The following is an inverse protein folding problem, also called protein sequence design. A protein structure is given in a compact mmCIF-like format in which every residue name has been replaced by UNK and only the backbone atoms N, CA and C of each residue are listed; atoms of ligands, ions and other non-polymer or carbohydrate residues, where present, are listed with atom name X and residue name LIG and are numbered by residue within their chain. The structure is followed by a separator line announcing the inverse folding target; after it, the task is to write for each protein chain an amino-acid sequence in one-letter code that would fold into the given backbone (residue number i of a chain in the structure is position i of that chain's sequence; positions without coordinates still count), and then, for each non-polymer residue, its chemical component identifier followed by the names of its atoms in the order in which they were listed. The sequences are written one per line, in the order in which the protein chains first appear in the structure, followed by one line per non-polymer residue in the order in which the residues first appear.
data_IF_089797149684
#
_entry.id   IF_089797149684
#
_cell.length_a   1.000
_cell.length_b   1.000
_cell.length_c   1.000
_cell.angle_alpha   90.00
_cell.angle_beta   90.00
_cell.angle_gamma   90.00
#
_symmetry.space_group_name_H-M   'P 1'
#
loop_
_entity.id
_entity.type
_entity.pdbx_description
1 polymer ?
#
# COMPACT_ATOMS: atom_id res chain seq x y z
N UNK A 1 -36.49 15.06 -47.83
CA UNK A 1 -34.48 15.25 -47.91
C UNK A 1 -33.62 14.71 -46.42
N UNK A 2 -33.21 14.38 -46.47
CA UNK A 2 -32.56 13.34 -45.49
C UNK A 2 -30.94 13.78 -45.39
N UNK A 3 -30.31 14.53 -44.84
CA UNK A 3 -29.05 14.28 -44.89
C UNK A 3 -27.86 13.08 -44.44
N UNK A 4 -27.17 12.45 -45.13
CA UNK A 4 -26.40 11.33 -44.14
C UNK A 4 -25.07 11.58 -43.43
N UNK A 5 -25.51 11.47 -42.38
CA UNK A 5 -24.63 11.86 -40.81
C UNK A 5 -23.14 11.10 -41.54
N UNK A 6 -22.00 11.73 -42.24
CA UNK A 6 -20.84 11.17 -41.37
C UNK A 6 -20.22 10.88 -40.57
N UNK A 7 -20.58 9.33 -40.19
CA UNK A 7 -19.54 9.05 -39.05
C UNK A 7 -17.83 9.38 -39.39
N UNK A 8 -17.39 10.07 -38.61
CA UNK A 8 -16.05 10.28 -38.32
C UNK A 8 -15.26 8.64 -37.73
N UNK A 9 -14.56 7.87 -38.48
CA UNK A 9 -13.93 6.40 -37.68
C UNK A 9 -13.54 7.04 -36.53
N UNK A 10 -13.73 6.97 -35.56
CA UNK A 10 -13.12 7.03 -34.47
C UNK A 10 -11.63 6.21 -34.25
N UNK A 11 -10.33 7.40 -34.91
CA UNK A 11 -9.32 7.15 -34.59
C UNK A 11 -8.66 6.71 -33.13
N UNK A 12 -8.93 5.45 -33.01
CA UNK A 12 -8.13 4.46 -32.05
C UNK A 12 -6.50 4.16 -32.29
N UNK A 13 -5.79 5.14 -31.62
CA UNK A 13 -4.53 5.22 -31.63
C UNK A 13 -4.19 3.72 -31.04
N UNK A 14 -4.13 2.47 -31.76
CA UNK A 14 -3.55 1.25 -31.37
C UNK A 14 -1.76 1.68 -30.94
N UNK A 15 -1.84 1.17 -29.65
CA UNK A 15 -0.57 0.65 -29.10
C UNK A 15 -0.06 -0.68 -29.97
N UNK A 16 1.04 -0.34 -30.88
CA UNK A 16 1.51 -1.81 -31.25
C UNK A 16 1.37 -2.54 -30.28
N UNK A 17 0.87 -4.07 -31.22
CA UNK A 17 0.90 -4.91 -30.12
C UNK A 17 1.86 -5.68 -30.61
N UNK A 18 2.35 -6.48 -29.73
CA UNK A 18 3.38 -7.35 -29.21
C UNK A 18 2.55 -8.74 -28.97
N UNK A 19 3.48 -9.53 -29.57
CA UNK A 19 2.68 -10.80 -29.44
C UNK A 19 3.19 -11.40 -27.15
N UNK A 20 3.75 -11.14 -26.66
CA UNK A 20 3.93 -10.97 -25.28
C UNK A 20 2.73 -10.88 -24.85
N UNK A 21 2.11 -10.07 -25.03
CA UNK A 21 0.01 -9.22 -24.39
C UNK A 21 -0.69 -9.86 -25.07
N UNK A 22 -0.99 -10.90 -24.78
CA UNK A 22 -2.61 -11.64 -24.96
C UNK A 22 -3.81 -10.74 -25.19
N UNK A 23 -4.75 -11.30 -26.17
CA UNK A 23 -5.87 -10.29 -26.04
C UNK A 23 -6.92 -10.85 -25.39
N UNK A 24 -7.06 -9.74 -24.11
CA UNK A 24 -7.86 -10.41 -23.31
C UNK A 24 -9.30 -8.89 -23.91
N UNK A 25 -9.19 -8.44 -24.44
CA UNK A 25 -10.38 -7.59 -24.40
C UNK A 25 -10.98 -6.15 -24.21
N UNK A 26 -10.28 -6.62 -22.90
CA UNK A 26 -10.87 -5.77 -21.52
C UNK A 26 -9.49 -5.33 -20.72
N UNK A 27 -7.76 -5.73 -21.29
CA UNK A 27 -6.88 -5.63 -20.46
C UNK A 27 -5.51 -5.99 -20.68
N UNK A 28 -4.16 -5.21 -21.52
CA UNK A 28 -2.89 -5.65 -21.49
C UNK A 28 -2.71 -6.56 -20.50
N UNK A 29 -2.99 -7.08 -19.19
CA UNK A 29 -2.66 -7.68 -18.83
C UNK A 29 -3.56 -8.21 -17.50
N UNK A 30 -4.57 -9.14 -18.12
CA UNK A 30 -5.25 -10.30 -17.24
C UNK A 30 -3.79 -10.71 -15.95
N UNK A 31 -4.10 -10.04 -14.92
CA UNK A 31 -3.53 -10.62 -13.58
C UNK A 31 -3.85 -11.87 -13.55
N UNK A 32 -3.58 -12.84 -12.95
CA UNK A 32 -3.64 -13.94 -13.06
C UNK A 32 -4.56 -14.50 -11.75
N UNK A 33 -5.41 -15.13 -11.88
CA UNK A 33 -6.15 -15.11 -10.79
C UNK A 33 -5.32 -15.77 -9.88
N UNK A 34 -5.84 -15.29 -8.39
CA UNK A 34 -5.01 -15.55 -7.20
C UNK A 34 -3.80 -14.63 -6.59
N UNK A 35 -3.20 -13.62 -7.67
CA UNK A 35 -2.29 -12.77 -7.19
C UNK A 35 -3.15 -11.89 -6.16
N UNK A 36 -2.76 -11.76 -4.72
CA UNK A 36 -2.81 -10.61 -3.98
C UNK A 36 -2.32 -9.14 -4.70
N UNK A 37 -3.84 -8.27 -4.46
CA UNK A 37 -3.91 -6.63 -4.59
C UNK A 37 -2.06 -6.64 -4.12
N UNK A 38 -1.61 -6.39 -2.94
CA UNK A 38 -0.79 -5.41 -2.70
C UNK A 38 0.58 -6.17 -3.33
N UNK A 39 0.68 -6.94 -4.25
CA UNK A 39 1.43 -8.20 -5.00
C UNK A 39 1.57 -7.78 -6.33
N UNK A 40 0.41 -7.60 -6.86
CA UNK A 40 0.07 -6.81 -8.42
C UNK A 40 0.56 -5.41 -8.23
N UNK A 41 0.03 -4.81 -7.69
CA UNK A 41 0.55 -3.31 -7.43
C UNK A 41 2.06 -2.73 -7.53
N UNK A 42 2.48 -3.88 -6.72
CA UNK A 42 4.56 -3.67 -6.29
C UNK A 42 4.67 -4.09 -7.98
N UNK A 43 4.21 -4.82 -8.22
CA UNK A 43 4.57 -5.36 -9.80
C UNK A 43 4.57 -4.52 -11.01
N UNK A 44 3.27 -3.88 -10.83
CA UNK A 44 2.93 -2.54 -11.41
C UNK A 44 3.77 -1.71 -11.27
N UNK A 45 4.23 -1.22 -10.14
CA UNK A 45 5.06 -0.18 -9.54
C UNK A 45 6.67 0.00 -10.52
N UNK A 46 6.89 -1.53 -10.63
CA UNK A 46 8.30 -1.74 -10.92
C UNK A 46 8.74 -1.98 -12.42
N UNK A 47 7.05 -2.18 -12.77
CA UNK A 47 6.99 -1.65 -14.86
C UNK A 47 6.83 -0.56 -14.61
N UNK A 48 6.24 -0.08 -14.30
CA UNK A 48 6.14 1.44 -14.39
C UNK A 48 7.41 2.16 -13.63
N UNK A 49 8.49 1.56 -13.58
CA UNK A 49 10.11 2.33 -13.41
C UNK A 49 10.50 2.67 -14.43
N UNK A 50 10.45 0.99 -15.10
CA UNK A 50 10.59 1.14 -16.74
C UNK A 50 10.19 1.93 -17.54
N UNK A 51 8.84 2.05 -17.41
CA UNK A 51 8.16 2.50 -18.02
C UNK A 51 8.25 4.02 -18.32
N UNK A 52 8.49 4.77 -17.13
CA UNK A 52 9.18 6.13 -17.16
C UNK A 52 10.38 6.16 -17.33
N UNK A 53 11.42 5.34 -17.27
CA UNK A 53 12.88 5.33 -17.92
C UNK A 53 12.44 5.60 -19.05
N UNK A 54 11.89 4.61 -20.00
CA UNK A 54 11.94 4.77 -21.33
C UNK A 54 10.86 5.69 -22.03
N UNK A 55 10.20 6.30 -21.00
CA UNK A 55 9.15 7.94 -21.77
C UNK A 55 10.32 8.92 -21.81
N UNK A 56 11.25 8.97 -20.78
CA UNK A 56 12.08 9.99 -20.60
C UNK A 56 12.82 10.31 -21.59
N UNK A 57 13.28 8.95 -22.13
CA UNK A 57 14.90 8.77 -23.33
C UNK A 57 13.71 9.23 -24.58
N UNK A 58 12.62 8.64 -24.34
CA UNK A 58 12.12 9.10 -25.99
C UNK A 58 11.76 10.24 -25.91
N UNK A 59 11.47 11.24 -24.96
CA UNK A 59 11.39 12.36 -25.10
C UNK A 59 12.47 13.52 -25.58
N UNK A 60 13.95 12.75 -24.47
CA UNK A 60 15.24 13.78 -24.67
C UNK A 60 15.34 13.28 -26.13
N UNK A 61 15.24 11.94 -26.84
CA UNK A 61 15.60 11.86 -28.22
C UNK A 61 14.39 12.59 -29.37
N UNK A 62 13.52 12.54 -28.68
CA UNK A 62 12.72 13.52 -29.70
C UNK A 62 12.38 15.23 -29.28
N UNK A 63 13.00 15.65 -27.98
CA UNK A 63 13.02 17.17 -27.88
C UNK A 63 11.80 17.30 -28.29
N UNK A 64 10.49 16.99 -27.49
CA UNK A 64 9.17 17.62 -27.75
C UNK A 64 8.15 18.26 -26.67
N UNK A 65 7.88 19.30 -26.67
CA UNK A 65 7.19 19.28 -25.04
C UNK A 65 6.23 18.47 -24.48
N UNK A 66 5.74 17.76 -25.80
CA UNK A 66 4.27 16.89 -25.63
C UNK A 66 5.00 15.52 -25.16
N UNK A 67 5.69 15.31 -25.88
CA UNK A 67 6.90 14.02 -25.19
C UNK A 67 7.12 14.00 -23.24
N UNK A 68 7.95 14.93 -23.21
CA UNK A 68 8.21 15.77 -21.80
C UNK A 68 6.75 15.61 -20.73
N UNK A 69 5.77 16.18 -21.59
CA UNK A 69 4.68 16.37 -21.06
C UNK A 69 4.11 14.48 -20.93
N UNK A 70 4.23 13.29 -21.50
CA UNK A 70 3.53 12.22 -21.49
C UNK A 70 4.65 11.58 -20.73
N UNK A 71 5.91 11.72 -20.38
CA UNK A 71 6.46 11.51 -19.51
C UNK A 71 6.72 11.09 -18.22
N UNK A 72 5.82 13.03 -17.89
CA UNK A 72 5.53 13.60 -16.73
C UNK A 72 4.58 12.60 -16.15
N UNK A 73 3.34 12.35 -17.13
CA UNK A 73 1.73 12.09 -16.94
C UNK A 73 2.52 10.52 -16.36
N UNK A 74 3.11 9.60 -17.14
CA UNK A 74 3.57 7.86 -16.78
C UNK A 74 4.45 8.26 -15.45
N UNK A 75 4.92 9.37 -15.05
CA UNK A 75 5.63 9.49 -13.70
C UNK A 75 4.71 9.91 -12.50
N UNK A 76 3.44 10.54 -13.34
CA UNK A 76 2.79 10.82 -11.83
C UNK A 76 1.83 9.64 -11.74
N UNK A 77 1.06 8.73 -12.80
CA UNK A 77 0.92 7.42 -12.63
C UNK A 77 1.45 6.38 -12.01
N UNK A 78 2.62 6.10 -12.27
CA UNK A 78 3.55 5.73 -10.80
C UNK A 78 3.60 6.12 -9.28
N UNK A 79 3.75 7.27 -9.47
CA UNK A 79 3.91 8.29 -8.07
C UNK A 79 2.07 7.86 -7.40
N UNK A 80 1.07 7.71 -8.05
CA UNK A 80 -0.47 7.35 -7.52
C UNK A 80 -0.34 5.74 -7.05
N UNK A 81 0.74 4.32 -8.29
CA UNK A 81 0.74 3.27 -7.95
C UNK A 81 1.36 3.33 -6.20
N UNK A 82 2.73 4.28 -6.26
CA UNK A 82 3.54 3.70 -5.25
C UNK A 82 2.65 4.48 -4.02
N UNK A 83 2.01 5.53 -3.77
CA UNK A 83 0.77 6.04 -2.62
C UNK A 83 -0.08 4.98 -2.74
N UNK A 84 -0.67 3.98 -3.40
CA UNK A 84 -1.91 2.75 -3.19
C UNK A 84 -0.68 1.83 -2.23
N UNK A 85 0.33 1.45 -3.02
CA UNK A 85 1.67 0.38 -2.23
C UNK A 85 2.38 0.94 -1.28
N UNK A 86 2.03 1.97 -0.60
CA UNK A 86 2.22 2.19 0.67
C UNK A 86 1.53 2.35 1.70
N UNK A 87 0.03 2.60 1.28
CA UNK A 87 -1.21 2.83 2.15
C UNK A 87 -1.37 1.58 2.80
N UNK A 88 -1.27 0.50 1.43
CA UNK A 88 -1.38 -1.02 1.86
C UNK A 88 -0.70 -1.34 2.99
N UNK A 89 0.11 -1.58 2.77
CA UNK A 89 1.81 -1.59 3.68
C UNK A 89 1.35 -0.97 5.61
N UNK A 90 0.87 0.29 5.16
CA UNK A 90 0.52 0.73 6.67
C UNK A 90 -0.88 0.58 7.10
N UNK A 91 -1.96 -0.31 6.36
CA UNK A 91 -2.71 -0.97 6.62
C UNK A 91 -2.33 -2.68 7.82
N UNK A 92 -1.61 -2.94 6.68
CA UNK A 92 -0.95 -4.21 7.08
C UNK A 92 -0.45 -4.96 8.81
N UNK A 93 0.30 -3.10 8.77
CA UNK A 93 1.06 -2.83 9.72
C UNK A 93 0.26 -2.87 11.26
N UNK A 94 -0.88 -1.81 10.58
CA UNK A 94 -1.72 -1.33 11.60
C UNK A 94 -2.79 -3.11 12.78
N UNK A 95 -2.73 -3.79 11.45
CA UNK A 95 -4.03 -5.38 11.42
C UNK A 95 -2.60 -5.72 12.13
N UNK A 96 -1.69 -6.05 12.13
CA UNK A 96 -0.89 -7.06 12.78
C UNK A 96 -0.03 -6.13 14.07
N UNK A 97 -0.28 -4.87 14.20
CA UNK A 97 0.07 -4.45 15.42
C UNK A 97 -0.05 -5.37 16.91
N UNK A 98 0.29 -5.59 17.56
CA UNK A 98 -0.19 -6.22 18.94
C UNK A 98 -1.20 -5.44 19.80
N UNK A 99 -1.97 -6.12 19.84
CA UNK A 99 -3.38 -5.58 20.64
C UNK A 99 -2.80 -5.01 21.97
N UNK A 100 -2.99 -3.09 21.85
CA UNK A 100 -2.17 -2.38 23.42
C UNK A 100 -2.92 -3.14 24.33
N UNK A 101 -4.27 -3.35 24.47
CA UNK A 101 -5.26 -3.85 25.53
C UNK A 101 -4.74 -5.12 26.32
N UNK A 102 -4.74 -6.26 25.24
CA UNK A 102 -3.81 -7.51 25.36
C UNK A 102 -2.35 -7.45 25.59
N UNK A 103 -1.85 -6.78 25.28
CA UNK A 103 -0.05 -6.83 25.62
C UNK A 103 -0.23 -5.61 27.43
N UNK A 104 -1.04 -5.05 27.76
CA UNK A 104 -1.39 -4.45 28.80
C UNK A 104 -2.10 -5.51 29.66
N UNK A 105 -2.63 -6.54 29.23
CA UNK A 105 -3.38 -7.28 30.50
C UNK A 105 -2.70 -8.51 30.58
N UNK A 106 -1.19 -8.99 29.65
CA UNK A 106 -0.37 -9.69 29.90
C UNK A 106 0.50 -9.41 30.93
N UNK A 107 0.78 -8.00 30.92
CA UNK A 107 2.04 -6.98 31.76
C UNK A 107 1.05 -6.85 33.00
N UNK A 108 -0.27 -6.37 33.06
CA UNK A 108 -0.34 -6.28 34.18
C UNK A 108 -0.70 -7.72 35.29
N UNK A 109 -0.65 -8.98 34.49
CA UNK A 109 -0.30 -10.18 35.06
C UNK A 109 0.75 -10.63 35.39
N UNK A 110 1.51 -10.33 34.69
CA UNK A 110 3.22 -10.59 34.94
C UNK A 110 3.79 -9.80 36.27
N UNK A 111 3.32 -8.66 36.19
CA UNK A 111 3.34 -7.83 37.23
C UNK A 111 2.94 -7.88 38.96
N UNK A 112 1.58 -8.75 38.79
CA UNK A 112 0.87 -9.44 39.88
C UNK A 112 1.62 -10.47 40.31
N UNK A 113 2.00 -11.07 39.63
CA UNK A 113 2.83 -12.68 39.24
C UNK A 113 4.32 -12.08 39.97
N UNK A 114 4.69 -10.88 39.84
CA UNK A 114 6.02 -10.94 40.43
C UNK A 114 5.82 -9.96 41.99
N UNK A 115 4.80 -9.07 42.25
CA UNK A 115 4.53 -8.65 43.46
C UNK A 115 4.47 -9.80 43.94
N UNK A 116 3.43 -10.99 43.87
CA UNK A 116 3.02 -12.19 44.86
C UNK A 116 4.26 -12.85 45.26
N UNK A 117 5.67 -13.02 44.41
CA UNK A 117 6.59 -13.91 44.82
C UNK A 117 7.69 -13.24 44.93
N UNK A 118 7.58 -11.54 45.24
CA UNK A 118 8.57 -10.74 45.42
C UNK A 118 8.95 -11.28 47.62
N UNK A 119 10.34 -11.45 47.24
CA UNK A 119 10.83 -11.32 48.73
C UNK A 119 11.12 -10.36 49.74
N UNK A 120 10.71 -9.01 49.23
CA UNK A 120 11.27 -7.79 50.18
C UNK A 120 9.92 -6.87 49.89
N UNK A 121 9.50 -6.36 50.81
CA UNK A 121 8.53 -4.90 50.63
C UNK A 121 8.56 -3.90 50.00
N UNK A 122 10.28 -3.68 49.43
CA UNK A 122 10.30 -2.78 48.25
C UNK A 122 10.19 -3.32 46.89
N UNK A 123 10.44 -4.19 46.67
CA UNK A 123 10.05 -5.57 45.52
C UNK A 123 8.80 -5.75 45.43
N UNK A 124 7.73 -6.02 46.38
CA UNK A 124 6.90 -6.40 45.92
C UNK A 124 5.87 -4.88 46.02
N UNK A 125 6.36 -3.73 46.67
CA UNK A 125 5.87 -2.26 46.28
C UNK A 125 5.96 -1.89 45.22
N UNK A 126 6.95 -2.09 44.64
CA UNK A 126 7.29 -1.76 42.76
C UNK A 126 6.46 -2.67 42.02
N UNK A 127 6.08 -3.73 42.14
CA UNK A 127 5.56 -4.67 40.73
C UNK A 127 4.11 -4.23 41.42
N UNK A 128 3.09 -3.59 42.53
CA UNK A 128 2.43 -3.08 43.11
C UNK A 128 1.84 -2.01 42.30
N UNK A 129 2.98 -1.12 42.33
CA UNK A 129 3.01 0.47 42.00
C UNK A 129 2.67 0.14 40.01
N UNK A 130 3.59 -1.04 39.47
CA UNK A 130 3.67 -0.81 38.00
C UNK A 130 2.11 -1.50 38.04
N UNK A 131 1.88 -2.65 38.49
CA UNK A 131 0.04 -3.49 38.46
C UNK A 131 -1.00 -2.18 38.46
N UNK A 132 -0.92 -1.20 39.54
CA UNK A 132 -1.00 -0.10 39.08
C UNK A 132 -1.53 0.47 37.91
N UNK A 133 -0.55 1.07 37.90
CA UNK A 133 -0.22 1.91 36.46
C UNK A 133 -0.84 1.32 35.33
N UNK A 134 -0.68 -0.23 35.02
CA UNK A 134 -1.37 -1.14 34.16
C UNK A 134 -2.52 -0.63 33.98
N UNK A 135 -3.14 -0.91 35.03
CA UNK A 135 -4.86 -0.85 34.93
C UNK A 135 -5.42 0.31 35.01
N UNK A 136 -4.46 1.40 35.38
CA UNK A 136 -5.26 3.04 34.75
C UNK A 136 -5.27 2.97 33.43
N UNK A 137 -4.06 2.53 32.71
CA UNK A 137 -3.96 2.56 31.27
C UNK A 137 -5.03 2.01 30.63
N UNK A 138 -5.06 0.75 31.30
CA UNK A 138 -6.04 0.00 30.43
C UNK A 138 -7.50 0.31 30.34
N UNK A 139 -7.94 1.04 32.01
CA UNK A 139 -9.02 1.54 32.18
C UNK A 139 -9.73 2.66 31.09
N UNK A 140 -8.15 3.59 30.88
CA UNK A 140 -8.00 4.79 29.83
C UNK A 140 -8.33 4.30 28.63
N UNK A 141 -7.66 3.28 28.18
CA UNK A 141 -8.13 2.71 26.42
C UNK A 141 -9.12 1.99 26.04
N UNK A 142 -10.28 0.97 27.44
CA UNK A 142 -11.07 0.28 27.82
C UNK A 142 -12.50 1.32 27.55
N UNK A 143 -12.25 3.19 28.21
CA UNK A 143 -13.26 3.65 28.28
C UNK A 143 -14.41 3.87 27.70
#
# INVERSE_FOLDING_TARGET
MSLPALSAPAFRRCTQRHDIFGDSGLSLFSVRAGVPVPEALNQASMLMTSAVEAAYRTADDVGSPTAFGTAYLVEMAKGAVDAAVGALHLQQREDTAPDPIAFLHEALEDSRQKAAQSRTAKMRAYHDGRASAFQIAIATLEG
#
